data_IF_900871446205
#
_entry.id   IF_900871446205
#
_cell.length_a   1.000
_cell.length_b   1.000
_cell.length_c   1.000
_cell.angle_alpha   90.00
_cell.angle_beta   90.00
_cell.angle_gamma   90.00
#
_symmetry.space_group_name_H-M   'P 1'
#
loop_
_entity.id
_entity.type
_entity.pdbx_description
1 polymer ?
#
# COMPACT_ATOMS: atom_id res chain seq x y z
N UNK A 1 -24.81 -59.13 39.89
CA UNK A 1 -24.96 -60.09 38.63
C UNK A 1 -26.25 -59.25 37.75
N UNK A 2 -26.08 -58.24 36.82
CA UNK A 2 -27.00 -57.39 36.20
C UNK A 2 -26.97 -58.41 34.57
N UNK A 3 -27.50 -58.60 33.94
CA UNK A 3 -28.31 -59.25 32.48
C UNK A 3 -27.54 -57.56 31.60
N UNK A 4 -26.82 -58.44 30.85
CA UNK A 4 -26.42 -57.77 29.56
C UNK A 4 -27.50 -56.83 28.50
N UNK A 5 -26.97 -56.07 28.24
CA UNK A 5 -28.35 -54.97 27.14
C UNK A 5 -27.47 -55.51 26.20
N UNK A 6 -28.71 -56.23 25.33
CA UNK A 6 -27.75 -56.18 24.03
C UNK A 6 -27.99 -55.39 23.51
N UNK A 7 -26.41 -54.72 22.44
CA UNK A 7 -25.68 -53.40 21.06
C UNK A 7 -27.60 -54.02 20.64
N UNK A 8 -28.16 -52.63 20.12
CA UNK A 8 -28.61 -52.70 19.47
C UNK A 8 -28.14 -51.83 18.41
N UNK A 9 -27.79 -52.35 17.18
CA UNK A 9 -26.83 -51.22 16.21
C UNK A 9 -27.58 -50.68 15.33
N UNK A 10 -27.21 -49.33 15.52
CA UNK A 10 -27.73 -48.40 14.70
C UNK A 10 -27.53 -48.31 13.15
N UNK A 11 -29.00 -49.16 12.58
CA UNK A 11 -29.26 -49.22 11.19
C UNK A 11 -29.38 -48.04 10.56
N UNK A 12 -28.13 -47.38 10.25
CA UNK A 12 -27.87 -46.57 9.47
C UNK A 12 -28.23 -47.08 8.20
N UNK A 13 -29.84 -46.60 7.86
CA UNK A 13 -30.66 -46.27 6.54
C UNK A 13 -29.96 -45.09 6.26
N UNK A 14 -29.17 -45.14 4.71
CA UNK A 14 -28.71 -43.70 4.22
C UNK A 14 -29.97 -43.07 3.84
N UNK A 15 -29.66 -42.37 4.93
CA UNK A 15 -30.44 -40.58 5.21
C UNK A 15 -29.99 -40.11 3.89
N UNK A 16 -29.97 -39.72 3.17
CA UNK A 16 -29.73 -39.36 1.94
C UNK A 16 -29.72 -37.81 2.25
N UNK A 17 -28.62 -36.87 2.72
CA UNK A 17 -28.81 -36.24 3.33
C UNK A 17 -28.69 -34.60 1.89
N UNK A 18 -28.88 -35.37 0.84
CA UNK A 18 -29.21 -34.55 -0.52
C UNK A 18 -30.52 -34.29 -0.30
N UNK A 19 -31.29 -35.27 0.00
CA UNK A 19 -32.65 -35.13 -0.26
C UNK A 19 -33.19 -34.04 1.22
N UNK A 20 -32.97 -34.30 2.22
CA UNK A 20 -32.85 -33.39 3.39
C UNK A 20 -32.79 -32.26 2.76
N UNK A 21 -31.64 -31.61 2.49
CA UNK A 21 -31.25 -30.41 1.99
C UNK A 21 -32.27 -30.17 0.50
N UNK A 22 -32.54 -30.84 -0.09
CA UNK A 22 -33.91 -30.20 -0.98
C UNK A 22 -34.66 -30.36 -0.48
N UNK A 23 -35.40 -30.48 0.68
CA UNK A 23 -36.97 -29.94 0.71
C UNK A 23 -37.04 -28.86 1.84
N UNK A 24 -35.67 -28.37 2.24
CA UNK A 24 -35.91 -27.26 2.91
C UNK A 24 -35.56 -25.95 2.01
N UNK A 25 -34.79 -26.53 0.60
CA UNK A 25 -34.59 -25.39 -0.43
C UNK A 25 -35.30 -24.52 -0.79
N UNK A 26 -36.86 -24.63 -0.75
CA UNK A 26 -37.78 -23.78 -1.59
C UNK A 26 -38.54 -23.15 0.29
N UNK A 27 -38.01 -21.06 -0.38
CA UNK A 27 -39.40 -20.47 0.25
C UNK A 27 -38.81 -19.81 1.64
N UNK A 28 -37.20 -20.16 1.91
CA UNK A 28 -36.34 -18.72 2.48
C UNK A 28 -36.57 -17.40 1.37
N UNK A 29 -37.41 -16.20 1.86
CA UNK A 29 -37.27 -15.51 0.88
C UNK A 29 -35.82 -14.74 1.06
N UNK A 30 -35.60 -14.26 -0.41
CA UNK A 30 -34.00 -14.16 -0.30
C UNK A 30 -34.18 -12.39 0.48
N UNK A 31 -32.78 -12.43 0.95
CA UNK A 31 -32.57 -11.50 1.81
C UNK A 31 -32.89 -9.96 0.93
N UNK A 32 -34.40 -9.29 0.88
CA UNK A 32 -34.41 -7.71 0.22
C UNK A 32 -33.32 -7.08 0.11
N UNK A 33 -32.31 -6.95 -0.29
CA UNK A 33 -31.08 -6.14 -0.50
C UNK A 33 -31.65 -4.74 -0.95
N UNK A 34 -31.33 -4.65 0.75
CA UNK A 34 -32.40 -2.78 0.81
C UNK A 34 -31.91 -2.02 -0.12
N UNK A 35 -32.60 -1.78 -1.31
CA UNK A 35 -32.16 -0.81 -2.19
C UNK A 35 -31.99 0.73 -1.41
N UNK A 36 -30.84 1.19 -1.36
CA UNK A 36 -30.10 2.32 -0.66
C UNK A 36 -31.20 3.56 -0.92
N UNK A 37 -31.21 4.28 -0.50
CA UNK A 37 -32.41 5.10 -1.04
C UNK A 37 -31.19 6.07 -1.90
N UNK A 38 -31.78 6.53 -3.28
CA UNK A 38 -30.40 7.85 -3.73
C UNK A 38 -30.10 8.92 -2.82
N UNK A 39 -30.71 9.40 -1.85
CA UNK A 39 -30.09 10.13 -0.60
C UNK A 39 -28.90 9.59 -0.06
N UNK A 40 -29.27 8.55 0.94
CA UNK A 40 -27.65 8.08 1.19
C UNK A 40 -27.03 7.75 0.63
N UNK A 41 -27.04 6.96 -0.53
CA UNK A 41 -26.00 6.90 -1.66
C UNK A 41 -25.41 7.71 -1.94
N UNK A 42 -26.18 9.39 -2.43
CA UNK A 42 -25.22 10.17 -2.77
C UNK A 42 -24.74 10.82 -1.59
N UNK A 43 -24.72 11.08 -0.41
CA UNK A 43 -23.86 11.22 1.00
C UNK A 43 -23.01 10.31 1.26
N UNK A 44 -22.91 8.78 1.10
CA UNK A 44 -21.94 7.93 0.94
C UNK A 44 -20.63 8.65 -0.25
N UNK A 45 -20.96 8.30 -1.33
CA UNK A 45 -20.45 9.02 -2.73
C UNK A 45 -19.34 10.20 -2.06
N UNK A 46 -20.44 11.41 -1.24
CA UNK A 46 -19.68 12.68 -1.31
C UNK A 46 -18.47 12.15 0.06
N UNK A 47 -19.03 11.66 0.82
CA UNK A 47 -17.83 11.02 1.88
C UNK A 47 -16.11 10.45 1.39
N UNK A 48 -16.67 9.59 0.44
CA UNK A 48 -15.65 8.90 -0.29
C UNK A 48 -15.00 9.55 -1.19
N UNK A 49 -15.88 10.75 -1.73
CA UNK A 49 -14.89 11.88 -2.42
C UNK A 49 -13.96 13.00 -1.79
N UNK A 50 -14.50 13.04 -0.41
CA UNK A 50 -13.66 13.48 0.51
C UNK A 50 -12.80 13.16 0.79
N UNK A 51 -13.11 11.75 1.35
CA UNK A 51 -11.76 11.22 1.68
C UNK A 51 -10.89 10.81 0.93
N UNK A 52 -11.17 10.28 -0.55
CA UNK A 52 -9.99 10.52 -2.19
C UNK A 52 -9.01 11.44 -1.92
N UNK A 53 -9.88 12.52 -1.90
CA UNK A 53 -9.56 14.05 -2.19
C UNK A 53 -8.22 14.25 -0.77
N UNK A 54 -8.78 13.94 0.50
CA UNK A 54 -7.66 14.07 1.45
C UNK A 54 -6.30 13.34 1.33
N UNK A 55 -6.79 11.83 0.89
CA UNK A 55 -5.47 11.34 0.69
C UNK A 55 -4.78 11.55 -0.67
N UNK A 56 -5.35 12.04 -1.60
CA UNK A 56 -4.33 12.84 -2.99
C UNK A 56 -3.64 13.18 -1.92
N UNK A 57 -4.33 14.46 -1.86
CA UNK A 57 -3.35 16.05 -0.85
C UNK A 57 -2.54 15.68 -0.48
N UNK A 58 -2.77 14.56 0.74
CA UNK A 58 -1.51 14.21 1.26
C UNK A 58 0.01 13.46 0.72
N UNK A 59 -0.99 12.76 0.02
CA UNK A 59 0.05 12.02 -1.10
C UNK A 59 1.16 13.02 -2.02
N UNK A 60 0.34 14.06 -2.44
CA UNK A 60 1.32 15.18 -3.43
C UNK A 60 2.00 16.05 -1.95
N UNK A 61 1.52 16.25 -0.96
CA UNK A 61 2.49 16.88 -0.10
C UNK A 61 4.28 15.89 0.27
N UNK A 62 3.29 14.89 0.39
CA UNK A 62 5.01 13.83 0.39
C UNK A 62 5.79 13.77 -0.48
N UNK A 63 4.60 13.46 -1.87
CA UNK A 63 5.63 13.90 -3.16
C UNK A 63 6.71 15.25 -3.18
N UNK A 64 6.23 16.18 -2.88
CA UNK A 64 6.87 17.41 -2.78
C UNK A 64 7.95 17.61 -2.07
N UNK A 65 7.90 17.08 -0.69
CA UNK A 65 8.69 16.82 0.40
C UNK A 65 9.87 16.33 0.46
N UNK A 66 9.29 14.66 -0.71
CA UNK A 66 10.63 14.14 -1.06
C UNK A 66 11.23 14.47 -2.07
N UNK A 67 10.41 15.54 -3.39
CA UNK A 67 11.37 16.30 -4.46
C UNK A 67 12.12 17.39 -3.85
N UNK A 68 11.82 18.09 -2.77
CA UNK A 68 12.52 19.12 -2.17
C UNK A 68 14.20 18.47 -1.74
N UNK A 69 13.66 17.04 -0.31
CA UNK A 69 14.94 16.77 0.14
C UNK A 69 15.61 16.32 -0.97
N UNK A 70 15.63 15.54 -2.36
CA UNK A 70 16.32 15.24 -3.16
C UNK A 70 16.59 16.28 -3.83
N UNK A 71 16.34 17.55 -3.97
CA UNK A 71 16.72 18.60 -5.38
C UNK A 71 18.03 19.42 -4.24
N UNK A 72 17.28 19.42 -2.43
CA UNK A 72 18.83 20.09 -1.66
C UNK A 72 19.96 19.14 -1.39
N UNK A 73 19.57 17.54 -1.65
CA UNK A 73 20.95 16.97 -1.81
C UNK A 73 21.29 16.68 -3.01
N UNK A 74 21.52 16.71 -4.18
CA UNK A 74 21.58 17.23 -5.51
C UNK A 74 22.70 18.84 -5.16
N UNK A 75 22.12 19.44 -4.58
CA UNK A 75 22.89 20.72 -4.52
C UNK A 75 23.84 20.46 -3.40
N UNK A 76 23.40 20.35 -2.56
CA UNK A 76 24.62 20.05 -1.43
C UNK A 76 25.72 18.78 -1.79
N UNK A 77 25.67 17.98 -2.71
CA UNK A 77 26.43 16.87 -3.60
C UNK A 77 27.10 17.48 -4.45
N UNK A 78 26.82 18.39 -5.26
CA UNK A 78 27.64 18.91 -6.27
C UNK A 78 28.78 20.09 -5.46
N UNK A 79 27.98 20.75 -4.49
CA UNK A 79 28.77 21.69 -3.73
C UNK A 79 30.08 20.79 -3.27
N UNK A 80 30.39 19.78 -2.65
CA UNK A 80 30.66 18.68 -1.60
C UNK A 80 31.74 18.05 -2.71
N UNK A 81 31.60 17.97 -3.99
CA UNK A 81 31.84 17.69 -5.06
C UNK A 81 33.24 18.56 -5.91
N UNK A 82 32.56 19.76 -5.76
CA UNK A 82 33.41 21.03 -6.40
C UNK A 82 34.04 21.43 -5.63
N UNK A 83 34.25 21.45 -4.42
CA UNK A 83 34.77 21.76 -2.99
C UNK A 83 36.08 20.78 -3.30
N UNK A 84 35.63 19.64 -3.22
CA UNK A 84 36.99 18.60 -3.09
C UNK A 84 37.80 18.66 -4.35
N UNK A 85 37.86 19.20 -5.73
CA UNK A 85 37.90 18.67 -6.73
C UNK A 85 38.81 20.26 -6.85
N UNK A 86 38.47 21.59 -6.11
CA UNK A 86 38.71 22.84 -6.18
C UNK A 86 39.96 22.27 -4.89
N UNK A 87 39.82 21.65 -3.90
CA UNK A 87 41.26 21.33 -2.82
C UNK A 87 42.12 20.35 -3.75
N UNK A 88 41.64 19.54 -4.52
CA UNK A 88 42.44 18.80 -5.72
C UNK A 88 43.31 19.85 -6.34
N UNK A 89 42.81 20.82 -6.64
CA UNK A 89 43.42 21.62 -7.54
C UNK A 89 42.82 21.51 -9.24
N UNK A 90 41.80 20.78 -9.40
CA UNK A 90 41.46 20.54 -10.53
C UNK A 90 39.79 21.23 -10.72
N UNK A 91 39.74 22.27 -11.32
CA UNK A 91 38.64 23.21 -11.74
C UNK A 91 37.77 22.74 -12.78
N UNK A 92 36.87 21.59 -12.70
CA UNK A 92 35.75 20.95 -13.29
C UNK A 92 34.52 21.66 -12.88
N UNK A 93 33.97 22.22 -14.51
CA UNK A 93 32.87 22.99 -14.42
C UNK A 93 31.91 22.12 -14.13
N UNK A 94 31.68 20.83 -14.64
CA UNK A 94 30.86 19.97 -14.42
C UNK A 94 31.51 18.73 -14.06
N UNK A 95 30.71 18.80 -12.49
CA UNK A 95 31.14 17.41 -11.46
C UNK A 95 30.03 16.29 -11.96
N UNK A 96 30.28 14.73 -12.15
CA UNK A 96 29.19 13.80 -11.79
C UNK A 96 29.27 13.71 -10.47
N UNK A 97 27.54 14.03 -10.47
CA UNK A 97 27.04 13.91 -8.72
C UNK A 97 26.71 12.11 -8.83
N UNK A 98 27.44 11.97 -8.15
CA UNK A 98 27.01 10.32 -6.95
C UNK A 98 25.47 10.04 -6.57
N UNK A 99 24.71 9.15 -7.59
CA UNK A 99 23.18 8.99 -6.86
C UNK A 99 23.03 8.22 -5.47
N UNK A 100 24.35 7.79 -5.02
CA UNK A 100 24.26 7.21 -3.70
C UNK A 100 24.24 7.89 -2.85
N UNK A 101 25.33 9.11 -2.94
CA UNK A 101 25.10 9.99 -1.89
C UNK A 101 24.28 10.96 -1.78
N UNK A 102 23.40 11.08 -3.05
CA UNK A 102 22.51 11.90 -2.69
C UNK A 102 21.45 11.00 -1.74
N UNK A 103 21.05 9.68 -2.68
CA UNK A 103 20.62 8.22 -1.73
C UNK A 103 20.41 9.08 0.32
N UNK A 104 21.81 8.87 0.50
CA UNK A 104 22.38 9.03 1.83
C UNK A 104 21.86 10.65 2.02
N UNK A 105 22.30 11.67 1.66
CA UNK A 105 22.10 13.00 2.49
C UNK A 105 20.20 13.43 2.39
N UNK A 106 19.47 13.10 1.20
CA UNK A 106 17.90 12.68 0.92
C UNK A 106 17.37 11.98 2.36
N UNK A 107 17.69 11.09 2.55
CA UNK A 107 17.12 9.82 3.24
C UNK A 107 17.42 10.94 4.70
N UNK A 108 18.88 11.36 5.39
CA UNK A 108 19.12 12.21 6.56
C UNK A 108 18.13 13.11 6.72
N UNK A 109 17.84 14.12 5.43
CA UNK A 109 16.65 15.37 5.54
C UNK A 109 15.51 14.65 5.93
N UNK A 110 15.32 13.77 4.90
CA UNK A 110 13.48 13.02 5.43
C UNK A 110 13.59 12.32 6.52
N UNK A 111 15.24 12.05 7.80
CA UNK A 111 14.60 11.65 8.95
C UNK A 111 14.67 12.68 9.80
N UNK A 112 15.63 13.52 9.40
CA UNK A 112 15.08 15.71 10.42
C UNK A 112 13.70 15.80 10.06
N UNK A 113 12.61 15.78 9.32
CA UNK A 113 11.67 16.01 9.32
C UNK A 113 10.48 15.03 9.63
N UNK A 114 11.16 13.99 10.32
CA UNK A 114 10.09 13.20 10.94
C UNK A 114 9.69 11.48 10.46
N UNK A 115 10.37 11.70 8.91
CA UNK A 115 10.20 10.56 8.47
C UNK A 115 10.47 9.05 8.61
N UNK A 116 9.65 7.91 8.94
CA UNK A 116 10.55 7.05 9.49
C UNK A 116 10.94 6.18 8.87
N UNK A 117 12.28 5.48 9.10
CA UNK A 117 13.38 4.74 8.22
C UNK A 117 12.87 3.81 6.67
N UNK A 118 11.89 3.51 7.58
CA UNK A 118 10.95 2.30 6.07
C UNK A 118 10.38 3.14 5.07
N UNK A 119 9.74 4.08 5.41
CA UNK A 119 8.87 5.07 5.07
C UNK A 119 9.72 5.98 3.76
N UNK A 120 10.81 6.38 4.52
CA UNK A 120 11.85 7.14 3.93
C UNK A 120 12.63 6.42 2.91
N UNK A 121 12.61 5.12 3.03
CA UNK A 121 13.31 3.94 2.20
C UNK A 121 12.09 3.94 0.70
N UNK A 122 10.85 3.44 1.45
CA UNK A 122 9.89 3.29 0.21
C UNK A 122 9.71 4.36 -0.70
N UNK A 123 9.73 5.71 -0.33
CA UNK A 123 9.21 6.82 -0.78
C UNK A 123 10.30 7.18 -1.84
N UNK A 124 12.21 7.01 -1.27
CA UNK A 124 12.89 7.24 -2.23
C UNK A 124 13.08 6.23 -3.21
N UNK A 125 12.85 5.37 -3.23
CA UNK A 125 13.15 4.09 -4.37
C UNK A 125 11.79 4.16 -5.14
N UNK A 126 10.29 4.69 -4.79
CA UNK A 126 9.36 4.90 -5.71
C UNK A 126 10.05 6.19 -6.47
N UNK A 127 10.51 7.24 -6.07
CA UNK A 127 10.78 8.14 -7.07
C UNK A 127 12.51 8.03 -7.53
N UNK A 128 13.39 7.15 -7.39
CA UNK A 128 14.59 7.19 -7.73
C UNK A 128 14.87 6.07 -8.91
N UNK A 129 13.74 5.05 -8.24
CA UNK A 129 13.67 3.56 -9.32
C UNK A 129 12.41 3.62 -10.02
N UNK A 130 12.23 4.57 -11.18
CA UNK A 130 10.94 4.19 -12.10
C UNK A 130 10.60 2.47 -12.18
N UNK A 131 9.91 2.15 -11.80
CA UNK A 131 9.45 0.68 -12.16
C UNK A 131 9.40 1.03 -13.70
N UNK A 132 9.72 0.60 -14.56
CA UNK A 132 9.60 0.50 -15.86
C UNK A 132 8.42 -0.09 -16.29
N UNK A 133 7.66 0.16 -16.73
CA UNK A 133 5.84 -0.26 -17.45
C UNK A 133 6.59 -1.29 -17.77
N UNK A 134 6.44 -3.00 -17.30
CA UNK A 134 6.55 -4.09 -18.14
C UNK A 134 5.56 -3.87 -19.19
N UNK A 135 6.45 -3.64 -20.58
CA UNK A 135 6.05 -3.64 -21.97
C UNK A 135 5.17 -5.23 -22.41
N UNK A 136 4.35 -5.77 -21.84
CA UNK A 136 3.94 -6.92 -22.91
C UNK A 136 3.51 -6.05 -24.09
N UNK A 137 4.50 -6.65 -24.97
CA UNK A 137 4.56 -7.20 -26.52
C UNK A 137 3.57 -8.23 -27.02
#
# INVERSE_FOLDING_TARGET
MFPSVAAVEPDTADLDIAAILDLVGEDMPRPVVATEHPNTKAARETRDAAARTREWRQRQREAADVNAAIADALVTADWRHREAERLAGRHKVVVPVDLGAVTVLARESLRRQGYNAIKTRDLLVARLSPTRPRTTL
#
